data_IF_048410471204
#
_entry.id   IF_048410471204
#
_cell.length_a   1.000
_cell.length_b   1.000
_cell.length_c   1.000
_cell.angle_alpha   90.00
_cell.angle_beta   90.00
_cell.angle_gamma   90.00
#
_symmetry.space_group_name_H-M   'P 1'
#
loop_
_entity.id
_entity.type
_entity.pdbx_description
1 polymer ?
#
# COMPACT_ATOMS: atom_id res chain seq x y z
N UNK A 1 -10.20 25.37 -4.52
CA UNK A 1 -10.71 25.38 -3.20
C UNK A 1 -9.88 26.15 -2.53
N UNK A 2 -9.67 27.18 -2.11
CA UNK A 2 -8.81 27.77 -1.08
C UNK A 2 -8.68 26.43 0.30
N UNK A 3 -7.24 26.31 0.42
CA UNK A 3 -6.83 25.82 1.28
C UNK A 3 -7.48 26.12 2.63
N UNK A 4 -7.69 25.55 3.83
CA UNK A 4 -8.30 25.90 4.78
C UNK A 4 -7.08 25.49 6.21
N UNK A 5 -6.69 26.34 6.75
CA UNK A 5 -6.08 26.49 8.19
C UNK A 5 -5.86 25.38 8.77
N UNK A 6 -5.29 24.28 9.81
CA UNK A 6 -5.88 23.24 10.76
C UNK A 6 -5.31 23.75 11.88
N UNK A 7 -4.47 24.36 11.60
CA UNK A 7 -4.68 25.61 13.58
C UNK A 7 -3.91 24.32 14.02
N UNK A 8 -3.33 23.30 14.17
CA UNK A 8 -2.81 21.93 15.43
C UNK A 8 -1.43 22.44 15.71
N UNK A 9 -1.28 22.13 16.80
CA UNK A 9 -0.40 21.73 17.55
C UNK A 9 0.70 20.36 17.76
N UNK A 10 1.54 20.25 17.56
CA UNK A 10 2.34 18.63 17.78
C UNK A 10 3.68 18.74 18.22
N UNK A 11 4.18 17.63 19.20
CA UNK A 11 5.47 17.99 19.37
C UNK A 11 6.58 18.12 18.64
N UNK A 12 7.86 18.67 18.76
CA UNK A 12 8.50 18.82 17.94
C UNK A 12 9.17 18.15 17.04
N UNK A 13 9.16 17.04 17.28
CA UNK A 13 9.92 15.54 16.76
C UNK A 13 9.01 15.60 16.27
N UNK A 14 7.42 14.82 16.15
CA UNK A 14 6.74 14.45 15.50
C UNK A 14 6.47 15.91 14.00
N UNK A 15 6.70 16.81 14.52
CA UNK A 15 6.90 18.02 13.38
C UNK A 15 8.02 18.18 12.02
N UNK A 16 9.15 17.38 13.10
CA UNK A 16 10.24 17.16 12.36
C UNK A 16 10.01 16.02 11.23
N UNK A 17 9.53 14.89 12.21
CA UNK A 17 9.43 13.43 11.20
C UNK A 17 8.52 13.78 9.96
N UNK A 18 7.51 14.62 10.24
CA UNK A 18 6.42 14.73 9.20
C UNK A 18 6.99 15.61 8.33
N UNK A 19 8.17 16.47 8.71
CA UNK A 19 8.54 17.51 7.37
C UNK A 19 9.60 16.44 6.62
N UNK A 20 10.65 15.64 6.86
CA UNK A 20 11.09 14.88 6.60
C UNK A 20 10.36 13.99 5.66
N UNK A 21 9.93 13.19 6.12
CA UNK A 21 8.83 12.58 5.46
C UNK A 21 8.11 13.38 3.92
N UNK A 22 7.43 14.25 4.19
CA UNK A 22 6.99 15.14 3.45
C UNK A 22 7.99 15.01 1.99
N UNK A 23 9.20 15.71 2.39
CA UNK A 23 10.51 16.04 1.34
C UNK A 23 10.68 14.98 1.22
N UNK A 24 10.96 13.43 1.66
CA UNK A 24 11.33 11.99 0.91
C UNK A 24 10.54 11.74 -0.25
N UNK A 25 9.21 12.35 0.38
CA UNK A 25 7.83 11.77 -1.05
C UNK A 25 7.85 13.57 -2.16
N UNK A 26 8.68 14.59 -2.17
CA UNK A 26 7.94 15.47 -3.01
C UNK A 26 6.86 15.94 -2.31
N UNK A 27 6.84 16.44 -1.28
CA UNK A 27 5.12 16.77 -1.13
C UNK A 27 5.58 18.00 -0.24
N UNK A 28 4.40 19.20 -0.04
CA UNK A 28 4.17 20.23 0.81
C UNK A 28 3.83 19.13 2.25
N UNK A 29 4.29 20.07 3.69
CA UNK A 29 3.43 18.99 4.47
C UNK A 29 2.27 19.02 4.60
N UNK A 30 1.10 20.14 4.02
CA UNK A 30 -0.07 20.06 4.07
C UNK A 30 -0.26 19.03 3.40
N UNK A 31 -0.01 18.48 2.02
CA UNK A 31 -0.08 18.06 1.26
C UNK A 31 -0.21 16.65 2.09
N UNK A 32 1.22 16.10 2.24
CA UNK A 32 1.24 15.20 3.44
C UNK A 32 0.50 14.89 4.21
N UNK A 33 0.05 15.80 5.19
CA UNK A 33 -0.98 15.62 6.35
C UNK A 33 -2.76 15.23 5.42
N UNK A 34 -2.46 16.34 4.51
CA UNK A 34 -3.83 15.80 4.09
C UNK A 34 -4.13 14.18 3.43
N UNK A 35 -3.33 13.84 2.64
CA UNK A 35 -2.83 12.49 2.27
C UNK A 35 -2.77 11.42 3.62
N UNK A 36 -2.06 11.35 4.83
CA UNK A 36 -1.74 10.77 5.80
C UNK A 36 -3.73 10.61 6.27
N UNK A 37 -4.28 11.67 6.13
CA UNK A 37 -5.98 11.57 6.93
C UNK A 37 -6.87 11.43 6.29
N UNK A 38 -6.83 10.88 4.64
CA UNK A 38 -7.43 10.46 3.60
C UNK A 38 -7.39 9.27 3.60
N UNK A 39 -6.02 8.34 3.80
CA UNK A 39 -4.85 7.27 3.73
C UNK A 39 -6.09 6.79 5.18
N UNK A 40 -5.97 7.07 6.21
CA UNK A 40 -6.46 7.05 7.24
C UNK A 40 -8.35 7.04 7.67
N UNK A 41 -8.70 7.79 6.51
CA UNK A 41 -10.16 7.55 6.85
C UNK A 41 -10.77 6.68 5.52
N UNK A 42 -10.19 6.47 4.53
CA UNK A 42 -10.91 6.53 3.52
C UNK A 42 -10.98 4.85 3.80
N UNK A 43 -10.56 4.22 4.71
CA UNK A 43 -10.84 1.99 4.81
C UNK A 43 -10.24 1.79 3.06
N UNK A 44 -9.95 2.63 2.31
CA UNK A 44 -9.27 1.97 0.75
C UNK A 44 -8.04 0.47 1.79
N UNK A 45 -6.95 1.00 2.19
CA UNK A 45 -6.06 0.01 2.70
C UNK A 45 -6.99 -1.38 3.11
N UNK A 46 -8.07 -1.04 3.91
CA UNK A 46 -8.68 -2.53 3.96
C UNK A 46 -9.18 -3.12 2.94
N UNK A 47 -10.13 -1.95 1.99
CA UNK A 47 -10.64 -2.79 0.90
C UNK A 47 -10.42 -3.35 0.03
N UNK A 48 -8.77 -2.74 -0.03
CA UNK A 48 -7.93 -3.14 -1.23
C UNK A 48 -7.27 -4.61 -0.23
N UNK A 49 -6.48 -4.87 0.63
CA UNK A 49 -6.73 -5.95 0.91
C UNK A 49 -7.70 -7.04 0.94
N UNK A 50 -9.31 -6.42 1.46
CA UNK A 50 -10.10 -7.47 1.24
C UNK A 50 -10.38 -7.78 -0.18
N UNK A 51 -10.12 -6.76 -1.08
CA UNK A 51 -10.12 -7.56 -3.02
C UNK A 51 -9.34 -8.34 -3.37
N UNK A 52 -8.11 -8.30 -2.86
CA UNK A 52 -6.82 -8.84 -2.87
C UNK A 52 -6.75 -10.58 -2.49
N UNK A 53 -7.26 -10.75 -0.90
CA UNK A 53 -7.42 -12.04 -0.80
C UNK A 53 -8.81 -12.37 -1.50
N UNK A 54 -9.62 -11.90 -1.82
CA UNK A 54 -10.79 -12.41 -2.29
C UNK A 54 -10.11 -12.87 -3.88
N UNK A 55 -9.70 -12.07 -4.52
CA UNK A 55 -9.18 -12.14 -5.74
C UNK A 55 -8.24 -13.42 -5.89
N UNK A 56 -7.41 -14.01 -5.09
CA UNK A 56 -6.69 -14.88 -4.98
C UNK A 56 -7.12 -16.22 -4.15
N UNK A 57 -8.06 -16.03 -3.37
CA UNK A 57 -9.34 -17.34 -3.23
C UNK A 57 -9.81 -17.76 -4.31
N UNK A 58 -10.73 -17.17 -5.20
CA UNK A 58 -10.99 -17.47 -6.61
C UNK A 58 -10.34 -17.69 -7.23
N UNK A 59 -9.13 -17.55 -7.28
CA UNK A 59 -7.95 -17.91 -8.72
C UNK A 59 -7.01 -18.80 -7.88
N UNK A 60 -7.45 -19.55 -6.85
CA UNK A 60 -6.06 -20.29 -5.93
C UNK A 60 -5.62 -20.95 -7.20
N UNK A 61 -6.47 -22.18 -7.88
CA UNK A 61 -6.27 -23.44 -8.49
C UNK A 61 -5.51 -22.85 -9.92
N UNK A 62 -5.40 -21.60 -10.08
CA UNK A 62 -4.63 -21.06 -11.53
C UNK A 62 -3.17 -20.76 -10.49
N UNK A 63 -3.21 -20.36 -9.70
CA UNK A 63 -1.61 -19.88 -9.29
C UNK A 63 -0.91 -21.35 -8.91
N UNK A 64 -1.82 -22.20 -7.91
CA UNK A 64 -1.38 -23.64 -7.66
C UNK A 64 -0.64 -24.30 -9.11
N UNK A 65 -1.65 -24.34 -10.10
CA UNK A 65 -1.63 -25.20 -11.04
C UNK A 65 0.16 -24.35 -11.81
N UNK A 66 -0.12 -23.07 -11.88
CA UNK A 66 1.56 -22.17 -12.31
C UNK A 66 2.84 -22.87 -11.29
N UNK A 67 2.21 -22.65 -9.86
CA UNK A 67 3.05 -22.98 -9.16
C UNK A 67 3.61 -24.54 -9.65
N UNK A 68 2.85 -25.34 -9.57
CA UNK A 68 3.37 -27.25 -9.80
C UNK A 68 3.99 -27.36 -11.17
N UNK A 69 3.49 -26.27 -12.10
CA UNK A 69 3.95 -26.31 -13.41
C UNK A 69 5.68 -25.87 -13.54
N UNK A 70 5.80 -25.39 -12.74
CA UNK A 70 7.10 -24.82 -12.38
C UNK A 70 8.29 -25.54 -11.36
N UNK A 71 7.42 -26.23 -10.38
CA UNK A 71 8.18 -27.47 -9.65
C UNK A 71 8.20 -29.05 -10.62
N UNK A 72 7.69 -29.11 -11.50
CA UNK A 72 7.54 -30.13 -12.43
C UNK A 72 9.11 -30.20 -13.04
N UNK A 73 9.90 -31.51 -12.73
CA UNK A 73 11.29 -31.43 -13.26
C UNK A 73 10.87 -31.02 -14.66
N UNK A 74 11.97 -30.41 -15.03
CA UNK A 74 12.61 -30.32 -16.53
C UNK A 74 13.94 -31.74 -16.77
N UNK A 75 13.25 -32.99 -16.61
CA UNK A 75 14.08 -34.43 -16.75
C UNK A 75 13.28 -35.28 -16.96
N UNK A 76 12.57 -35.30 -17.12
CA UNK A 76 11.97 -36.98 -17.63
C UNK A 76 11.14 -37.00 -19.11
N UNK A 77 11.96 -36.64 -19.94
CA UNK A 77 11.80 -36.77 -21.64
C UNK A 77 13.67 -36.86 -21.93
N UNK A 78 14.15 -37.78 -21.50
CA UNK A 78 15.19 -38.15 -22.29
C UNK A 78 15.34 -40.12 -21.93
N UNK A 79 14.67 -40.35 -22.92
CA UNK A 79 15.16 -42.21 -23.21
C UNK A 79 14.68 -42.03 -24.62
#
# INVERSE_FOLDING_TARGET
MAKTQLGARVDEDVAELARKRAADLGLSIGDYLARLVQDDTSGLRARAVDAAARFLAEHQSVFDDAENAQKAPRGAHAA
#
